data_IF_317819940487
#
_entry.id   IF_317819940487
#
_cell.length_a   1.000
_cell.length_b   1.000
_cell.length_c   1.000
_cell.angle_alpha   90.00
_cell.angle_beta   90.00
_cell.angle_gamma   90.00
#
_symmetry.space_group_name_H-M   'P 1'
#
loop_
_entity.id
_entity.type
_entity.pdbx_description
1 polymer ?
#
# COMPACT_ATOMS: atom_id res chain seq x y z
N UNK A 1 27.30 -0.55 5.03
CA UNK A 1 26.57 -1.43 5.19
C UNK A 1 25.65 -1.66 3.53
N UNK A 2 26.32 -2.76 3.13
CA UNK A 2 24.83 -2.68 1.35
C UNK A 2 23.35 -2.65 1.66
N UNK A 3 23.11 -1.93 1.29
CA UNK A 3 21.34 -1.83 1.22
C UNK A 3 20.76 -2.73 1.13
N UNK A 4 19.97 -3.13 2.24
CA UNK A 4 19.02 -4.18 1.85
C UNK A 4 18.15 -4.29 0.77
N UNK A 5 17.92 -5.40 0.12
CA UNK A 5 16.99 -5.90 -0.77
C UNK A 5 15.69 -6.86 -0.48
N UNK A 6 14.56 -6.50 -1.06
CA UNK A 6 13.18 -6.83 -0.73
C UNK A 6 13.38 -7.74 -1.89
N UNK A 7 13.65 -9.50 -2.04
CA UNK A 7 13.23 -9.93 -3.38
C UNK A 7 12.04 -10.60 -2.98
N UNK A 8 10.77 -10.92 -4.24
CA UNK A 8 9.41 -11.89 -4.13
C UNK A 8 10.02 -12.79 -4.65
N UNK A 9 9.15 -13.81 -4.07
CA UNK A 9 9.46 -15.58 -4.71
C UNK A 9 8.15 -16.27 -4.10
N UNK A 10 8.37 -17.54 -4.65
CA UNK A 10 7.05 -18.03 -4.82
C UNK A 10 7.90 -19.69 -3.44
N UNK A 11 7.42 -20.19 -3.08
CA UNK A 11 7.15 -21.28 -2.29
C UNK A 11 7.09 -22.49 -3.17
N UNK A 12 8.24 -23.39 -3.43
CA UNK A 12 7.95 -24.55 -4.67
C UNK A 12 8.21 -25.88 -3.71
N UNK A 13 7.73 -26.62 -3.34
CA UNK A 13 8.40 -28.04 -2.68
C UNK A 13 9.10 -27.65 -1.62
N UNK A 14 8.48 -26.70 -0.52
CA UNK A 14 8.89 -26.40 0.73
C UNK A 14 9.94 -25.43 0.49
N UNK A 15 10.52 -24.66 -0.53
CA UNK A 15 11.34 -24.09 -0.63
C UNK A 15 11.16 -22.64 -1.46
N UNK A 16 11.59 -21.60 -1.04
CA UNK A 16 11.74 -20.18 -1.73
C UNK A 16 12.23 -20.14 -2.68
N UNK A 17 11.53 -20.22 -4.04
CA UNK A 17 12.45 -19.62 -5.18
C UNK A 17 12.20 -18.37 -5.73
N UNK A 18 13.07 -17.68 -5.96
CA UNK A 18 12.78 -16.21 -6.55
C UNK A 18 13.43 -16.50 -7.39
N UNK A 19 12.35 -15.65 -8.42
CA UNK A 19 12.63 -15.59 -10.51
C UNK A 19 13.22 -14.34 -10.22
N UNK A 20 14.19 -14.65 -11.40
CA UNK A 20 15.13 -13.42 -11.93
C UNK A 20 16.33 -12.81 -11.58
N UNK A 21 16.49 -13.01 -10.19
CA UNK A 21 17.88 -12.51 -9.10
C UNK A 21 18.58 -13.83 -8.84
N UNK A 22 19.59 -13.54 -9.05
CA UNK A 22 20.41 -14.30 -7.97
C UNK A 22 21.10 -13.67 -6.87
N UNK A 23 20.68 -14.57 -5.81
CA UNK A 23 20.74 -14.12 -4.10
C UNK A 23 22.82 -14.80 -4.43
N UNK A 24 23.71 -13.50 -3.61
CA UNK A 24 24.79 -14.24 -3.58
C UNK A 24 25.17 -15.29 -2.71
N UNK A 25 26.06 -15.76 -3.02
CA UNK A 25 26.70 -17.43 -2.20
C UNK A 25 26.88 -16.80 -0.82
N UNK A 26 26.65 -16.81 0.92
CA UNK A 26 26.67 -16.49 2.14
C UNK A 26 25.93 -15.67 2.32
N UNK A 27 24.85 -15.26 1.43
CA UNK A 27 24.39 -13.77 2.00
C UNK A 27 23.47 -14.16 3.29
N UNK A 28 23.33 -13.59 4.12
CA UNK A 28 22.07 -13.47 5.41
C UNK A 28 21.14 -13.33 4.44
N UNK A 29 19.62 -14.09 4.56
CA UNK A 29 18.42 -13.72 4.18
C UNK A 29 17.69 -13.86 5.17
N UNK A 30 16.63 -12.93 4.86
CA UNK A 30 15.13 -13.16 6.15
C UNK A 30 13.93 -13.35 5.03
N UNK A 31 13.68 -14.32 5.77
CA UNK A 31 12.12 -14.85 4.92
C UNK A 31 10.65 -14.16 5.64
N UNK A 32 9.89 -13.53 5.11
CA UNK A 32 8.73 -13.00 5.52
C UNK A 32 7.69 -13.83 4.93
N UNK A 33 6.90 -14.77 5.62
CA UNK A 33 5.63 -15.29 5.23
C UNK A 33 4.54 -14.17 5.49
N UNK A 34 3.61 -14.14 4.47
CA UNK A 34 2.63 -13.41 4.60
C UNK A 34 1.47 -14.15 4.86
N UNK A 35 0.62 -13.61 5.79
CA UNK A 35 -0.44 -14.14 6.84
C UNK A 35 -1.56 -14.18 5.53
N UNK A 36 -2.43 -15.16 5.26
CA UNK A 36 -3.60 -14.84 4.19
C UNK A 36 -4.77 -13.78 3.85
N UNK A 37 -4.67 -13.60 4.99
CA UNK A 37 -5.72 -12.29 5.73
C UNK A 37 -4.74 -10.80 4.66
N UNK A 38 -4.69 -10.80 3.80
CA UNK A 38 -4.52 -9.96 2.44
C UNK A 38 -6.33 -9.30 2.15
N UNK A 39 -6.37 -8.48 2.81
CA UNK A 39 -7.71 -7.19 2.99
C UNK A 39 -7.79 -7.22 1.32
N UNK A 40 -8.54 -8.44 0.29
CA UNK A 40 -8.21 -7.88 -0.79
C UNK A 40 -9.84 -6.96 -1.27
N UNK A 41 -9.55 -5.86 -1.35
CA UNK A 41 -10.70 -4.82 -2.03
C UNK A 41 -11.21 -5.11 -3.15
N UNK A 42 -12.97 -5.16 -3.51
CA UNK A 42 -13.58 -5.47 -4.34
C UNK A 42 -13.28 -4.64 -5.63
N UNK A 43 -13.87 -5.16 -6.78
CA UNK A 43 -13.55 -4.24 -7.73
C UNK A 43 -14.14 -2.60 -7.57
N UNK A 44 -15.22 -3.06 -7.14
CA UNK A 44 -15.78 -1.58 -7.03
C UNK A 44 -15.01 -0.64 -5.97
N UNK A 45 -14.67 -1.01 -4.92
CA UNK A 45 -13.71 -0.73 -3.96
C UNK A 45 -12.13 -0.04 -4.34
N UNK A 46 -11.58 -0.39 -5.21
CA UNK A 46 -10.51 -0.24 -5.86
C UNK A 46 -10.68 1.03 -6.67
N UNK A 47 -12.08 0.45 -7.84
CA UNK A 47 -12.08 1.96 -8.54
C UNK A 47 -12.72 2.88 -7.39
N UNK A 48 -13.43 3.05 -6.40
CA UNK A 48 -12.88 4.20 -5.63
C UNK A 48 -12.02 5.14 -4.66
N UNK A 49 -11.08 3.49 -4.45
CA UNK A 49 -9.43 4.38 -4.07
C UNK A 49 -9.28 4.72 -5.06
N UNK A 50 -9.30 4.42 -6.05
CA UNK A 50 -8.46 5.13 -7.50
C UNK A 50 -8.67 6.40 -7.36
N UNK A 51 -9.97 6.50 -7.76
CA UNK A 51 -11.24 8.07 -7.93
C UNK A 51 -10.81 9.01 -6.52
N UNK A 52 -10.28 8.27 -5.35
CA UNK A 52 -10.45 9.39 -4.53
C UNK A 52 -9.05 9.94 -4.12
N UNK A 53 -7.85 9.44 -4.79
CA UNK A 53 -6.51 9.33 -4.95
C UNK A 53 -6.53 10.43 -5.80
N UNK A 54 -6.98 10.48 -6.94
CA UNK A 54 -7.29 11.39 -8.50
C UNK A 54 -7.82 12.99 -7.79
N UNK A 55 -8.58 12.82 -6.86
CA UNK A 55 -9.48 14.00 -6.33
C UNK A 55 -8.51 14.77 -4.90
N UNK A 56 -7.86 13.66 -4.25
CA UNK A 56 -7.04 14.38 -3.81
C UNK A 56 -5.26 14.92 -4.27
N UNK A 57 -4.99 14.52 -5.28
CA UNK A 57 -3.83 14.78 -6.17
C UNK A 57 -4.08 16.43 -6.85
N UNK A 58 -5.73 16.35 -7.11
CA UNK A 58 -5.92 17.22 -7.80
C UNK A 58 -6.28 18.77 -6.86
N UNK A 59 -6.37 18.56 -5.21
CA UNK A 59 -6.59 19.19 -4.15
C UNK A 59 -7.60 19.09 -4.06
N UNK A 60 -8.79 18.34 -4.29
CA UNK A 60 -10.23 17.90 -3.99
C UNK A 60 -10.50 17.62 -2.84
N UNK A 61 -9.95 18.24 -1.59
CA UNK A 61 -10.18 17.48 -0.22
C UNK A 61 -10.51 19.51 0.20
N UNK A 62 -11.11 18.65 2.26
CA UNK A 62 -10.98 19.93 3.19
C UNK A 62 -10.23 19.37 3.80
N UNK A 63 -8.88 20.00 4.19
CA UNK A 63 -8.71 19.81 5.50
C UNK A 63 -9.35 19.77 6.87
N UNK A 64 -9.58 19.72 8.20
CA UNK A 64 -10.00 19.68 9.46
C UNK A 64 -11.02 21.01 9.42
N UNK A 65 -9.27 21.98 9.49
CA UNK A 65 -9.80 23.60 9.80
C UNK A 65 -10.93 24.01 8.62
N UNK A 66 -10.75 24.05 7.80
CA UNK A 66 -11.85 23.99 6.58
C UNK A 66 -13.29 23.41 6.96
N UNK A 67 -13.21 22.61 6.79
CA UNK A 67 -14.81 21.84 7.21
C UNK A 67 -15.06 22.53 8.03
N UNK A 68 -14.11 22.81 9.57
CA UNK A 68 -15.26 23.59 10.42
C UNK A 68 -15.32 24.43 10.45
N UNK A 69 -14.62 25.29 9.26
CA UNK A 69 -14.84 26.96 8.77
C UNK A 69 -16.59 26.88 8.12
N UNK A 70 -16.15 25.56 7.13
CA UNK A 70 -18.25 25.68 6.46
C UNK A 70 -18.57 25.41 7.23
N UNK A 71 -18.78 24.18 8.55
CA UNK A 71 -20.02 24.28 9.72
C UNK A 71 -20.63 25.52 10.41
N UNK A 72 -19.04 26.29 11.08
CA UNK A 72 -19.80 27.23 11.25
C UNK A 72 -20.52 28.39 10.70
N UNK A 73 -20.03 28.81 9.45
CA UNK A 73 -20.91 29.48 7.97
C UNK A 73 -22.09 29.22 7.96
N UNK A 74 -22.51 27.69 8.09
CA UNK A 74 -23.95 26.89 8.16
C UNK A 74 -24.83 27.47 8.90
N UNK A 75 -24.76 27.56 10.67
CA UNK A 75 -25.32 27.38 11.38
C UNK A 75 -25.13 28.99 11.87
N UNK A 76 -24.85 29.76 11.18
CA UNK A 76 -24.71 31.34 11.55
C UNK A 76 -26.32 31.71 9.91
N UNK A 77 -26.16 31.26 9.42
CA UNK A 77 -27.30 31.11 8.60
C UNK A 77 -28.84 30.99 8.97
#
# INVERSE_FOLDING_TARGET
MKPMKLVQGKVIDGAVVVDGERLEEGALVTVLVRDEDEVALSPEDEDELIAAREEIARGDYLTTGELFDLLRRQRER
#
